data_IF_860743922393
#
_entry.id   IF_860743922393
#
_cell.length_a   1.000
_cell.length_b   1.000
_cell.length_c   1.000
_cell.angle_alpha   90.00
_cell.angle_beta   90.00
_cell.angle_gamma   90.00
#
_symmetry.space_group_name_H-M   'P 1'
#
loop_
_entity.id
_entity.type
_entity.pdbx_description
1 polymer ?
#
# COMPACT_ATOMS: atom_id res chain seq x y z
N UNK A 1 40.76 29.56 35.56
CA UNK A 1 40.65 28.23 35.52
C UNK A 1 39.54 27.98 35.43
N UNK A 2 39.72 27.15 33.99
CA UNK A 2 38.17 26.81 33.28
C UNK A 2 38.58 25.58 32.41
N UNK A 3 38.23 24.63 33.26
CA UNK A 3 37.35 22.77 33.31
C UNK A 3 37.60 22.30 32.13
N UNK A 4 38.27 21.36 31.23
CA UNK A 4 37.79 20.77 30.16
C UNK A 4 36.94 19.79 30.85
N UNK A 5 36.32 19.05 29.50
CA UNK A 5 35.34 17.74 29.57
C UNK A 5 35.48 17.77 28.08
N UNK A 6 35.47 16.57 27.46
CA UNK A 6 36.01 16.43 26.03
C UNK A 6 34.74 15.47 25.05
N UNK A 7 35.32 16.34 23.84
CA UNK A 7 34.72 15.58 22.21
C UNK A 7 34.36 14.00 22.36
N UNK A 8 33.16 13.70 21.78
CA UNK A 8 32.91 12.46 21.91
C UNK A 8 32.91 12.11 19.65
N UNK A 9 33.98 11.29 19.31
CA UNK A 9 34.44 10.93 18.28
C UNK A 9 33.17 10.36 17.78
N UNK A 10 32.94 11.01 16.35
CA UNK A 10 32.87 9.65 15.11
C UNK A 10 31.71 8.99 15.09
N UNK A 11 30.41 8.56 14.81
CA UNK A 11 30.00 7.75 14.24
C UNK A 11 29.14 8.76 12.36
N UNK A 12 30.73 8.74 11.73
CA UNK A 12 29.90 8.52 10.71
C UNK A 12 28.80 7.73 9.88
N UNK A 13 28.03 8.21 9.71
CA UNK A 13 26.71 7.04 9.26
C UNK A 13 27.94 6.66 7.91
N UNK A 14 28.10 5.32 7.72
CA UNK A 14 28.50 4.93 6.74
C UNK A 14 27.26 5.13 5.85
N UNK A 15 27.45 5.49 4.68
CA UNK A 15 26.50 4.94 3.39
C UNK A 15 27.11 3.84 2.75
N UNK A 16 26.17 3.43 3.27
CA UNK A 16 26.21 1.85 2.75
C UNK A 16 26.45 2.09 1.19
N UNK A 17 27.14 1.78 0.36
CA UNK A 17 27.01 1.57 -0.94
C UNK A 17 25.92 1.40 -1.73
N UNK A 18 25.31 2.19 -2.54
CA UNK A 18 23.74 2.25 -3.12
C UNK A 18 23.49 0.46 -3.67
N UNK A 19 23.83 -0.33 -3.13
CA UNK A 19 23.52 -1.66 -3.33
C UNK A 19 22.11 -1.85 -4.75
N UNK A 20 23.16 -2.32 -5.59
CA UNK A 20 22.57 -2.57 -7.28
C UNK A 20 20.82 -3.09 -6.89
N UNK A 21 20.84 -3.60 -5.72
CA UNK A 21 19.41 -5.19 -5.48
C UNK A 21 18.84 -4.80 -4.08
N UNK A 22 17.93 -4.95 -4.28
CA UNK A 22 16.81 -4.67 -2.55
C UNK A 22 17.65 -5.94 -1.94
N UNK A 23 17.49 -5.30 -0.94
CA UNK A 23 17.64 -6.42 0.74
C UNK A 23 16.50 -6.62 1.20
N UNK A 24 15.29 -6.12 0.40
CA UNK A 24 13.90 -6.49 1.35
C UNK A 24 12.92 -7.26 0.02
N UNK A 25 11.93 -7.75 0.28
CA UNK A 25 11.32 -8.79 -0.25
C UNK A 25 9.43 -7.58 -0.09
N UNK A 26 8.50 -7.58 -1.16
CA UNK A 26 7.62 -7.10 -1.13
C UNK A 26 6.49 -6.95 0.06
N UNK A 27 6.51 -8.18 0.66
CA UNK A 27 5.79 -8.75 1.23
C UNK A 27 5.99 -8.62 2.60
N UNK A 28 7.59 -7.94 2.89
CA UNK A 28 7.99 -7.66 4.35
C UNK A 28 7.95 -5.87 4.37
N UNK A 29 7.25 -5.46 3.59
CA UNK A 29 7.30 -3.93 3.26
C UNK A 29 5.91 -3.73 4.23
N UNK A 30 5.93 -2.39 5.03
CA UNK A 30 4.64 -1.79 5.35
C UNK A 30 3.63 -1.63 4.38
N UNK A 31 2.26 -2.23 5.03
CA UNK A 31 1.08 -2.18 4.39
C UNK A 31 0.93 -1.00 3.98
N UNK A 32 0.13 -0.37 2.92
CA UNK A 32 0.06 1.43 2.63
C UNK A 32 -1.41 1.19 1.73
N UNK A 33 -2.60 1.81 2.49
CA UNK A 33 -3.64 1.57 1.78
C UNK A 33 -3.65 2.30 0.63
N UNK A 34 -3.45 3.60 0.74
CA UNK A 34 -3.18 5.10 -0.51
C UNK A 34 -2.51 4.11 -1.54
N UNK A 35 -1.68 2.98 -1.68
CA UNK A 35 -0.71 2.23 -2.86
C UNK A 35 -1.25 1.77 -3.40
N UNK A 36 -2.23 0.99 -2.26
CA UNK A 36 -3.17 -0.13 -2.82
C UNK A 36 -3.94 0.45 -3.46
N UNK A 37 -5.07 1.51 -2.94
CA UNK A 37 -6.03 2.08 -3.47
C UNK A 37 -5.65 3.06 -4.66
N UNK A 38 -3.87 3.32 -4.96
CA UNK A 38 -3.75 3.95 -6.15
C UNK A 38 -3.67 2.51 -7.33
N UNK A 39 -3.17 1.43 -6.90
CA UNK A 39 -3.11 0.67 -7.53
C UNK A 39 -4.45 0.24 -8.33
N UNK A 40 -5.55 -0.80 -7.68
CA UNK A 40 -6.98 -0.61 -7.92
C UNK A 40 -7.47 0.63 -9.20
N UNK A 41 -7.31 1.56 -8.86
CA UNK A 41 -7.44 2.81 -9.51
C UNK A 41 -6.62 2.12 -11.08
N UNK A 42 -5.07 2.47 -11.07
CA UNK A 42 -4.47 2.21 -11.95
C UNK A 42 -4.56 0.76 -12.89
N UNK A 43 -5.23 -0.27 -12.11
CA UNK A 43 -5.19 -1.72 -12.61
C UNK A 43 -6.70 -1.80 -13.21
N UNK A 44 -7.91 -1.50 -12.42
CA UNK A 44 -9.05 -1.77 -13.26
C UNK A 44 -9.61 -0.43 -13.90
N UNK A 45 -9.89 0.30 -13.63
CA UNK A 45 -10.48 1.93 -14.17
C UNK A 45 -9.55 2.34 -15.18
N UNK A 46 -8.43 1.68 -15.67
CA UNK A 46 -7.50 1.90 -16.91
C UNK A 46 -8.51 1.53 -18.11
N UNK A 47 -8.25 2.50 -18.95
CA UNK A 47 -8.82 2.38 -20.13
C UNK A 47 -7.46 1.60 -21.41
N UNK A 48 -6.79 1.89 -20.91
CA UNK A 48 -4.99 1.31 -21.79
C UNK A 48 -5.08 -0.29 -21.74
N UNK A 49 -4.63 -0.62 -22.47
CA UNK A 49 -4.33 -1.87 -22.75
C UNK A 49 -2.55 -2.18 -21.94
N UNK A 50 -2.36 -3.60 -21.62
CA UNK A 50 -1.69 -4.04 -20.74
C UNK A 50 -0.24 -4.57 -21.64
N UNK A 51 0.98 -3.23 -20.86
CA UNK A 51 1.76 -3.03 -21.93
C UNK A 51 2.72 -4.71 -22.46
N UNK A 52 2.59 -4.53 -23.91
CA UNK A 52 3.40 -6.42 -24.15
C UNK A 52 4.62 -6.25 -23.79
N UNK A 53 5.83 -6.79 -23.33
CA UNK A 53 6.54 -7.60 -23.05
C UNK A 53 7.73 -6.78 -24.19
N UNK A 54 7.20 -6.68 -25.37
CA UNK A 54 8.38 -5.95 -26.70
C UNK A 54 9.03 -4.59 -26.02
N UNK A 55 8.16 -4.18 -25.53
CA UNK A 55 8.33 -2.44 -24.69
C UNK A 55 8.60 -2.41 -23.38
N UNK A 56 9.53 -3.56 -22.89
CA UNK A 56 9.90 -3.56 -21.81
C UNK A 56 11.65 -4.22 -21.39
N UNK A 57 11.98 -3.30 -22.30
CA UNK A 57 13.49 -3.54 -22.62
C UNK A 57 14.43 -4.16 -20.75
N UNK A 58 13.99 -5.61 -20.87
CA UNK A 58 14.87 -6.62 -20.57
C UNK A 58 16.73 -5.95 -20.97
N UNK A 59 17.51 -5.25 -20.51
CA UNK A 59 18.58 -5.16 -21.49
C UNK A 59 19.62 -6.23 -20.36
N UNK A 60 19.94 -6.99 -21.39
CA UNK A 60 21.19 -7.94 -21.02
C UNK A 60 22.78 -7.65 -20.36
N UNK A 61 22.82 -6.19 -20.71
CA UNK A 61 24.23 -5.18 -20.38
C UNK A 61 23.93 -4.36 -19.69
N UNK A 62 23.88 -3.94 -18.24
CA UNK A 62 24.00 -2.98 -17.34
C UNK A 62 24.73 -2.05 -17.82
N UNK A 63 25.63 -1.95 -18.87
CA UNK A 63 26.49 -0.99 -19.43
C UNK A 63 25.93 0.30 -20.49
N UNK A 64 25.23 -0.43 -20.96
CA UNK A 64 24.52 0.64 -21.98
C UNK A 64 23.70 1.73 -20.96
N UNK A 65 23.10 1.41 -20.18
CA UNK A 65 22.06 1.84 -19.16
C UNK A 65 22.85 3.06 -17.81
N UNK A 66 23.89 2.78 -18.21
CA UNK A 66 25.02 3.53 -17.08
C UNK A 66 24.80 4.58 -16.63
N UNK A 67 24.60 5.62 -17.88
CA UNK A 67 24.61 6.58 -18.05
C UNK A 67 23.20 7.74 -17.44
N UNK A 68 22.14 6.89 -16.77
CA UNK A 68 21.23 7.25 -15.70
C UNK A 68 21.53 6.83 -14.45
N UNK A 69 22.03 7.86 -13.48
CA UNK A 69 21.84 7.59 -12.29
C UNK A 69 20.66 6.83 -11.84
N UNK A 70 20.52 5.59 -11.26
CA UNK A 70 19.16 5.77 -10.59
C UNK A 70 18.96 5.97 -9.48
N UNK A 71 17.56 6.34 -8.75
CA UNK A 71 17.37 6.74 -7.36
C UNK A 71 18.03 5.88 -6.51
N UNK A 72 18.15 6.15 -5.23
CA UNK A 72 18.60 5.34 -4.31
C UNK A 72 17.56 5.67 -3.17
N UNK A 73 16.63 5.20 -2.70
CA UNK A 73 15.25 4.98 -2.13
C UNK A 73 15.32 4.06 -1.32
N UNK A 74 15.28 5.05 -0.11
CA UNK A 74 15.91 3.77 1.45
C UNK A 74 14.48 3.30 1.58
N UNK A 75 14.32 1.88 2.42
CA UNK A 75 13.56 1.03 2.53
C UNK A 75 12.10 1.40 3.65
N UNK A 76 12.52 2.59 4.51
CA UNK A 76 11.82 3.38 4.88
C UNK A 76 10.55 3.95 4.54
N UNK A 77 10.81 4.29 3.51
CA UNK A 77 10.09 5.09 2.49
C UNK A 77 9.26 4.35 1.41
N UNK A 78 9.61 3.28 1.48
CA UNK A 78 8.28 2.46 0.36
C UNK A 78 7.50 1.56 1.19
N UNK A 79 6.06 1.73 0.94
CA UNK A 79 5.96 1.68 -0.86
C UNK A 79 5.51 3.39 -1.29
N UNK A 80 6.39 3.55 -2.33
CA UNK A 80 6.57 4.71 -3.04
C UNK A 80 4.80 4.77 -3.57
N UNK A 81 4.46 5.65 -3.64
CA UNK A 81 2.92 6.58 -4.74
C UNK A 81 3.12 6.30 -5.80
N UNK A 82 2.65 6.09 -6.72
CA UNK A 82 2.31 5.39 -8.03
C UNK A 82 2.49 6.69 -9.09
N UNK A 83 2.67 8.20 -8.34
CA UNK A 83 2.76 9.18 -8.69
C UNK A 83 4.09 10.05 -8.82
N UNK A 84 4.96 8.65 -7.55
CA UNK A 84 6.41 9.50 -7.42
C UNK A 84 7.57 9.77 -8.97
N UNK A 85 7.96 10.87 -9.05
CA UNK A 85 8.87 11.51 -10.59
C UNK A 85 9.69 10.55 -10.61
N UNK A 86 9.90 10.02 -9.49
CA UNK A 86 11.39 8.87 -9.74
C UNK A 86 10.50 7.64 -10.90
N UNK A 87 9.44 7.24 -10.73
CA UNK A 87 8.79 5.99 -11.45
C UNK A 87 8.85 6.35 -13.20
N UNK A 88 10.03 6.21 -13.79
CA UNK A 88 10.56 6.32 -15.15
C UNK A 88 10.31 5.15 -16.10
N UNK A 89 10.60 4.32 -15.14
CA UNK A 89 11.09 3.09 -16.25
C UNK A 89 9.07 2.51 -16.56
N UNK A 90 8.85 1.89 -17.54
CA UNK A 90 8.05 1.13 -18.04
C UNK A 90 7.80 -0.15 -17.16
N UNK A 91 6.09 -0.65 -16.92
CA UNK A 91 5.94 -2.08 -16.15
C UNK A 91 4.98 -2.76 -16.81
N UNK A 92 4.84 -3.65 -16.81
CA UNK A 92 3.74 -4.67 -17.20
C UNK A 92 2.01 -4.26 -17.31
N UNK A 93 2.23 -3.41 -16.10
CA UNK A 93 0.81 -2.60 -15.30
C UNK A 93 0.61 -1.43 -16.16
N UNK A 94 -0.69 -1.30 -16.84
CA UNK A 94 -1.20 -0.42 -17.27
C UNK A 94 -0.98 0.89 -16.09
N UNK A 95 -0.44 2.26 -16.93
CA UNK A 95 -0.72 3.49 -15.44
C UNK A 95 0.45 3.38 -15.14
N UNK A 96 0.97 2.55 -14.86
CA UNK A 96 2.14 2.32 -13.51
C UNK A 96 3.90 1.97 -14.12
N UNK A 97 4.17 2.64 -13.60
CA UNK A 97 5.91 3.10 -13.65
C UNK A 97 6.82 2.81 -12.51
N UNK A 98 7.59 1.89 -12.84
CA UNK A 98 8.91 1.77 -12.07
C UNK A 98 9.62 2.39 -11.78
N UNK A 99 10.66 2.42 -10.74
CA UNK A 99 11.43 2.87 -10.20
C UNK A 99 13.33 2.53 -10.89
N UNK A 100 13.03 1.56 -10.70
CA UNK A 100 14.12 0.46 -11.70
C UNK A 100 13.39 -0.41 -12.76
N UNK A 101 14.63 -0.80 -13.64
CA UNK A 101 14.22 -1.21 -15.20
C UNK A 101 13.39 -2.90 -14.77
N UNK A 102 14.23 -3.02 -13.81
CA UNK A 102 13.75 -4.74 -13.21
C UNK A 102 13.47 -4.55 -11.61
N UNK A 103 13.11 -3.41 -11.34
CA UNK A 103 12.53 -3.52 -10.04
C UNK A 103 10.85 -3.29 -9.12
N UNK A 104 10.76 -3.53 -7.97
CA UNK A 104 9.55 -3.53 -7.50
C UNK A 104 8.39 -2.44 -7.87
N UNK A 105 7.49 -2.92 -7.66
CA UNK A 105 6.29 -1.87 -8.00
C UNK A 105 6.21 -1.19 -7.03
N UNK A 106 6.45 -1.91 -5.65
CA UNK A 106 6.54 -0.56 -4.58
C UNK A 106 7.57 0.59 -4.17
N UNK A 107 8.22 0.18 -5.35
CA UNK A 107 9.68 0.79 -5.25
C UNK A 107 10.52 0.15 -5.00
N UNK A 108 12.53 1.06 -5.53
CA UNK A 108 13.85 0.64 -5.45
C UNK A 108 13.86 -0.53 -6.19
N UNK A 109 15.18 -1.50 -6.05
CA UNK A 109 15.57 -2.28 -6.92
C UNK A 109 15.23 -3.39 -6.94
N UNK A 110 15.13 -4.10 -8.01
CA UNK A 110 15.05 -5.78 -7.82
C UNK A 110 15.57 -6.57 -7.27
N UNK A 111 15.32 -8.11 -6.32
CA UNK A 111 15.77 -8.91 -5.94
C UNK A 111 17.59 -9.07 -6.84
N UNK A 112 18.56 -9.41 -5.58
CA UNK A 112 19.68 -9.86 -6.39
C UNK A 112 19.68 -11.60 -7.48
N UNK A 113 19.94 -11.62 -8.59
CA UNK A 113 19.18 -12.55 -9.50
C UNK A 113 19.74 -13.83 -8.90
N UNK A 114 21.36 -13.65 -8.02
CA UNK A 114 21.76 -15.22 -7.45
C UNK A 114 20.63 -15.37 -6.05
N UNK A 115 20.11 -14.76 -5.47
CA UNK A 115 19.14 -14.79 -4.98
C UNK A 115 17.58 -15.19 -5.15
N UNK A 116 17.10 -14.92 -6.63
CA UNK A 116 16.17 -14.93 -7.17
C UNK A 116 15.80 -16.83 -7.70
N UNK A 117 14.86 -17.29 -7.12
CA UNK A 117 14.37 -18.86 -7.58
C UNK A 117 13.47 -18.79 -8.80
N UNK A 118 13.28 -17.88 -9.77
CA UNK A 118 12.31 -17.33 -10.29
C UNK A 118 12.63 -18.34 -10.89
N UNK A 119 14.00 -18.00 -12.08
CA UNK A 119 14.13 -18.69 -13.29
C UNK A 119 14.26 -19.84 -13.12
N UNK A 120 14.98 -20.82 -12.25
CA UNK A 120 14.37 -22.07 -11.49
C UNK A 120 13.47 -22.76 -11.48
N UNK A 121 12.38 -22.26 -10.93
CA UNK A 121 10.58 -22.73 -10.94
C UNK A 121 10.23 -22.45 -11.74
N UNK A 122 10.33 -21.60 -13.23
CA UNK A 122 9.83 -21.18 -14.56
C UNK A 122 10.05 -22.23 -15.27
N UNK A 123 11.47 -22.80 -15.42
CA UNK A 123 11.84 -23.67 -16.20
C UNK A 123 11.41 -25.09 -15.92
N UNK A 124 11.20 -25.26 -14.50
CA UNK A 124 10.87 -26.48 -13.87
C UNK A 124 9.40 -26.84 -14.10
N UNK A 125 8.56 -26.05 -13.97
CA UNK A 125 7.40 -26.06 -14.93
C UNK A 125 6.95 -25.84 -16.03
N UNK A 126 8.13 -25.92 -17.10
CA UNK A 126 7.99 -25.66 -18.71
C UNK A 126 9.17 -26.16 -19.10
N UNK A 127 9.10 -27.55 -18.42
CA UNK A 127 10.45 -28.21 -18.96
C UNK A 127 10.57 -28.67 -20.58
N UNK A 128 9.17 -28.42 -21.14
CA UNK A 128 9.31 -28.65 -22.55
C UNK A 128 9.90 -27.87 -23.61
N UNK A 129 10.17 -26.15 -22.91
CA UNK A 129 10.40 -24.91 -23.46
C UNK A 129 11.82 -25.86 -24.61
N UNK A 130 11.98 -25.60 -25.88
CA UNK A 130 13.24 -25.78 -26.32
C UNK A 130 13.70 -24.73 -27.35
N UNK A 131 12.74 -23.11 -27.88
CA UNK A 131 12.60 -22.24 -28.50
C UNK A 131 12.45 -20.95 -27.50
N UNK A 132 13.22 -20.22 -28.44
CA UNK A 132 12.84 -18.35 -28.09
C UNK A 132 11.37 -17.88 -27.92
N UNK A 133 10.84 -19.05 -29.11
CA UNK A 133 9.34 -18.40 -29.61
C UNK A 133 8.12 -18.84 -28.20
N UNK A 134 8.84 -20.07 -28.02
CA UNK A 134 8.18 -20.91 -27.10
C UNK A 134 7.93 -20.37 -25.66
N UNK A 135 8.98 -20.06 -25.33
CA UNK A 135 9.75 -18.75 -24.02
C UNK A 135 9.00 -17.64 -24.21
N UNK A 136 8.70 -16.83 -25.13
CA UNK A 136 8.07 -15.87 -25.02
C UNK A 136 6.20 -16.17 -25.09
N UNK A 137 6.19 -17.18 -25.55
CA UNK A 137 4.74 -17.27 -25.28
C UNK A 137 4.12 -18.01 -24.33
N UNK A 138 4.95 -18.57 -23.55
CA UNK A 138 5.17 -19.16 -21.99
C UNK A 138 5.12 -18.08 -21.01
N UNK A 139 5.78 -16.97 -21.48
CA UNK A 139 6.27 -15.48 -20.25
C UNK A 139 4.76 -14.69 -20.72
N UNK A 140 4.19 -14.76 -21.75
CA UNK A 140 2.94 -13.64 -22.35
C UNK A 140 1.98 -14.67 -21.34
N UNK A 141 1.81 -15.95 -21.69
CA UNK A 141 1.12 -16.53 -20.82
C UNK A 141 0.67 -16.36 -19.17
N UNK A 142 1.50 -16.48 -18.64
CA UNK A 142 1.93 -16.82 -17.14
C UNK A 142 1.70 -15.25 -16.95
N UNK A 143 2.28 -14.22 -17.52
CA UNK A 143 2.13 -12.61 -17.08
C UNK A 143 0.52 -12.55 -17.58
N UNK A 144 -0.34 -13.18 -18.21
CA UNK A 144 -1.31 -12.67 -18.37
C UNK A 144 -2.21 -13.41 -16.84
N UNK A 145 -1.92 -14.57 -16.95
CA UNK A 145 -2.65 -15.66 -15.93
C UNK A 145 -2.57 -14.51 -14.20
N UNK A 146 -1.38 -13.87 -14.18
CA UNK A 146 -0.75 -13.37 -13.30
C UNK A 146 -1.44 -11.78 -13.03
N UNK A 147 -1.94 -11.38 -14.34
CA UNK A 147 -2.88 -10.12 -14.45
C UNK A 147 -4.50 -9.92 -13.95
N UNK A 148 -4.54 -11.07 -14.55
CA UNK A 148 -5.89 -11.78 -14.38
C UNK A 148 -6.26 -11.98 -12.63
N UNK A 149 -5.03 -12.66 -12.37
CA UNK A 149 -5.06 -12.95 -11.12
C UNK A 149 -4.94 -11.13 -9.90
N UNK A 150 -4.62 -10.59 -10.02
CA UNK A 150 -4.34 -9.25 -9.18
C UNK A 150 -5.49 -8.61 -10.09
N UNK A 151 -6.15 -8.48 -11.07
CA UNK A 151 -7.66 -8.14 -11.28
C UNK A 151 -8.77 -8.35 -10.19
N UNK A 152 -8.47 -9.90 -10.17
CA UNK A 152 -9.44 -10.78 -9.27
C UNK A 152 -9.46 -9.82 -7.89
N UNK A 153 -8.09 -9.99 -7.69
CA UNK A 153 -7.40 -9.66 -6.15
C UNK A 153 -7.87 -7.78 -5.69
N UNK A 154 -7.35 -6.78 -6.76
CA UNK A 154 -7.65 -5.83 -6.51
C UNK A 154 -9.63 -5.48 -6.89
N UNK A 155 -10.10 -6.69 -7.21
CA UNK A 155 -11.67 -6.25 -7.25
C UNK A 155 -12.18 -6.37 -5.77
N UNK A 156 -11.59 -7.67 -5.34
CA UNK A 156 -12.28 -8.18 -3.95
C UNK A 156 -11.73 -7.57 -3.09
N UNK A 157 -10.30 -6.17 -3.04
CA UNK A 157 -10.11 -5.21 -1.91
C UNK A 157 -11.43 -4.16 -2.17
N UNK A 158 -11.68 -3.97 -3.73
CA UNK A 158 -12.81 -2.91 -3.84
C UNK A 158 -14.28 -2.78 -2.93
N UNK A 159 -14.52 -4.17 -3.16
CA UNK A 159 -15.73 -4.81 -2.73
C UNK A 159 -16.25 -4.67 -0.96
N UNK A 160 -14.98 -5.34 -0.71
CA UNK A 160 -14.38 -5.36 1.04
C UNK A 160 -14.37 -3.51 1.40
N UNK A 161 -13.63 -2.56 0.74
CA UNK A 161 -13.38 -1.47 1.03
C UNK A 161 -15.27 -0.85 0.85
N UNK A 162 -15.57 -0.87 -0.08
CA UNK A 162 -17.00 -0.41 -0.10
C UNK A 162 -18.10 -0.95 1.29
N UNK A 163 -18.10 -2.34 1.61
CA UNK A 163 -18.47 -3.14 2.49
C UNK A 163 -18.33 -2.37 3.72
N UNK A 164 -17.02 -1.97 4.09
CA UNK A 164 -16.45 -1.72 5.48
C UNK A 164 -17.22 0.04 5.63
N UNK A 165 -16.79 0.87 4.48
CA UNK A 165 -17.70 2.26 4.36
C UNK A 165 -19.31 1.98 4.65
N UNK A 166 -19.96 1.14 4.10
CA UNK A 166 -21.07 0.75 4.65
C UNK A 166 -21.39 0.60 5.44
N UNK A 167 -20.97 -0.40 6.45
CA UNK A 167 -20.52 -0.35 7.89
C UNK A 167 -20.15 0.20 8.80
N UNK A 168 -19.36 0.99 8.36
CA UNK A 168 -19.35 2.56 9.19
C UNK A 168 -19.90 3.33 9.30
N UNK A 169 -20.95 3.64 8.37
CA UNK A 169 -22.25 5.06 8.00
C UNK A 169 -23.25 4.35 8.90
N UNK A 170 -23.34 2.66 9.02
CA UNK A 170 -24.80 2.09 9.62
C UNK A 170 -24.31 2.23 11.29
N UNK A 171 -23.06 1.99 11.36
CA UNK A 171 -22.65 2.24 13.30
C UNK A 171 -22.48 3.85 13.00
N UNK A 172 -22.19 4.25 12.61
CA UNK A 172 -22.20 5.91 13.24
C UNK A 172 -23.80 6.43 13.08
N UNK A 173 -24.96 5.81 12.24
CA UNK A 173 -26.48 5.95 12.54
C UNK A 173 -27.07 5.53 13.87
N UNK A 174 -26.37 4.38 14.35
CA UNK A 174 -27.23 3.47 15.34
C UNK A 174 -26.38 4.24 16.72
N UNK A 175 -24.92 4.94 16.65
CA UNK A 175 -24.28 5.39 17.49
C UNK A 175 -25.19 6.95 17.84
N UNK A 176 -25.80 7.88 17.16
CA UNK A 176 -26.42 8.85 17.08
C UNK A 176 -28.03 8.39 17.18
N UNK A 177 -28.45 7.66 16.93
CA UNK A 177 -29.56 7.02 17.45
C UNK A 177 -29.59 6.33 19.17
N UNK A 178 -28.77 5.93 19.35
CA UNK A 178 -28.53 5.51 21.23
C UNK A 178 -27.93 6.67 21.63
N UNK A 179 -27.36 8.26 21.32
CA UNK A 179 -27.05 8.83 22.24
C UNK A 179 -27.99 9.81 22.17
N UNK A 180 -28.95 9.63 21.01
CA UNK A 180 -30.06 10.66 21.16
C UNK A 180 -31.39 9.88 22.66
N UNK A 181 -31.31 8.33 21.95
CA UNK A 181 -32.28 8.26 23.16
C UNK A 181 -31.48 8.37 24.79
N UNK A 182 -30.29 7.98 24.97
CA UNK A 182 -29.71 8.75 26.26
C UNK A 182 -30.25 9.98 27.10
N UNK A 183 -30.27 10.72 25.81
CA UNK A 183 -30.78 12.28 25.38
C UNK A 183 -32.25 12.36 26.40
N UNK A 184 -32.49 11.83 25.60
CA UNK A 184 -34.11 11.61 25.60
C UNK A 184 -34.49 11.13 27.40
N UNK A 185 -33.79 10.16 27.47
CA UNK A 185 -34.06 9.52 29.08
C UNK A 185 -33.64 10.61 30.32
N UNK A 186 -32.16 11.42 29.67
CA UNK A 186 -31.71 12.34 30.57
C UNK A 186 -32.93 13.11 31.53
N UNK A 187 -33.42 13.51 29.88
CA UNK A 187 -34.43 15.21 29.58
C UNK A 187 -35.95 14.50 30.91
N UNK A 188 -36.20 13.23 30.52
CA UNK A 188 -37.08 12.85 31.07
C UNK A 188 -36.79 12.18 32.37
N UNK A 189 -36.19 12.31 33.12
CA UNK A 189 -35.67 11.88 34.62
C UNK A 189 -35.16 13.53 35.00
N UNK A 190 -34.89 13.83 34.99
CA UNK A 190 -34.95 15.38 34.75
C UNK A 190 -36.12 16.30 34.94
N UNK A 191 -37.46 16.03 34.28
CA UNK A 191 -38.65 16.50 34.24
C UNK A 191 -39.36 16.32 35.80
N UNK A 192 -38.68 14.57 35.74
CA UNK A 192 -39.37 13.87 36.87
C UNK A 192 -39.32 14.11 38.41
N UNK A 193 -38.08 14.80 38.17
CA UNK A 193 -37.34 15.57 39.21
C UNK A 193 -37.48 16.57 39.70
N UNK A 194 -38.02 17.25 39.20
CA UNK A 194 -37.94 18.76 38.80
C UNK A 194 -39.96 18.59 39.38
N UNK A 195 -40.47 17.82 38.54
CA UNK A 195 -42.39 17.78 39.29
C UNK A 195 -42.25 16.92 40.64
N UNK A 196 -41.27 16.57 41.31
CA UNK A 196 -41.20 15.76 42.34
C UNK A 196 -41.30 17.00 43.14
N UNK A 197 -39.49 17.96 43.13
CA UNK A 197 -39.73 19.16 44.19
C UNK A 197 -40.63 20.08 44.22
N UNK A 198 -41.15 20.15 43.18
CA UNK A 198 -42.11 21.26 42.86
C UNK A 198 -43.28 20.72 43.83
N UNK A 199 -43.60 19.37 43.78
CA UNK A 199 -45.00 19.12 44.76
C UNK A 199 -44.56 18.92 46.24
N UNK A 200 -43.68 18.34 46.60
CA UNK A 200 -42.85 18.66 47.95
C UNK A 200 -42.64 20.34 48.32
N UNK A 201 -42.39 21.15 47.69
CA UNK A 201 -42.31 22.65 47.95
C UNK A 201 -43.80 23.19 48.26
N UNK A 202 -44.45 22.82 47.45
CA UNK A 202 -46.29 22.84 47.60
C UNK A 202 -46.57 22.17 48.96
N UNK A 203 -46.15 21.08 48.95
CA UNK A 203 -46.84 20.39 50.02
C UNK A 203 -46.18 21.23 51.52
N UNK A 204 -44.76 21.66 51.77
CA UNK A 204 -44.35 22.50 52.76
C UNK A 204 -44.71 23.70 53.11
N UNK A 205 -45.22 24.00 52.10
CA UNK A 205 -45.52 25.83 52.20
C UNK A 205 -47.53 25.76 52.01
N UNK A 206 -47.61 24.62 52.45
CA UNK A 206 -49.52 24.66 52.92
C UNK A 206 -49.44 24.14 54.73
N UNK A 207 -48.31 23.22 55.38
CA UNK A 207 -48.30 22.88 56.22
C UNK A 207 -47.63 24.37 57.27
N UNK A 208 -47.31 25.15 56.99
CA UNK A 208 -46.86 26.49 58.29
C UNK A 208 -48.47 27.43 57.72
#
# INVERSE_FOLDING_TARGET
MTTTAPSHPDSAAESAPASSYASYVPHDLKYSAEFEDALIAAVLDSTEPPTTAANIRVTPNPELDSNVSLPSIPESDLPLPLSDPRRTHPSFLPGVSLTHPAGYYEGGPGLDPDLDTFPEDFFTRHSSLQTTAQLQRALQKEVGENLELLRERLGARRRAREKNEGLERELKSLRDQHHMELRIHHRMREEKAMKKEARESRRKGKAG
#
